data_IF_703027818277
#
_entry.id   IF_703027818277
#
_cell.length_a   1.000
_cell.length_b   1.000
_cell.length_c   1.000
_cell.angle_alpha   90.00
_cell.angle_beta   90.00
_cell.angle_gamma   90.00
#
_symmetry.space_group_name_H-M   'P 1'
#
loop_
_entity.id
_entity.type
_entity.pdbx_description
1 polymer ?
#
# COMPACT_ATOMS: atom_id res chain seq x y z
N UNK A 1 -39.37 4.45 -10.94
CA UNK A 1 -38.58 4.43 -9.39
C UNK A 1 -36.88 4.22 -10.33
N UNK A 2 -36.65 5.78 -10.39
CA UNK A 2 -35.27 5.97 -11.18
C UNK A 2 -34.48 5.04 -10.06
N UNK A 3 -33.83 4.25 -10.53
CA UNK A 3 -32.63 3.42 -10.05
C UNK A 3 -31.39 4.68 -10.37
N UNK A 4 -30.86 5.63 -9.23
CA UNK A 4 -29.97 6.25 -9.03
C UNK A 4 -28.59 5.82 -9.75
N UNK A 5 -28.57 6.50 -10.63
CA UNK A 5 -26.83 5.61 -11.34
C UNK A 5 -25.95 5.91 -10.48
N UNK A 6 -25.16 4.95 -10.05
CA UNK A 6 -24.13 4.60 -8.76
C UNK A 6 -23.40 6.21 -9.13
N UNK A 7 -23.21 6.96 -8.13
CA UNK A 7 -22.18 8.60 -8.30
C UNK A 7 -20.79 8.01 -8.53
N UNK A 8 -19.95 8.50 -9.17
CA UNK A 8 -18.53 8.72 -9.24
C UNK A 8 -17.28 8.78 -7.97
N UNK A 9 -16.75 7.93 -7.61
CA UNK A 9 -15.91 8.61 -7.17
C UNK A 9 -14.54 8.85 -7.52
N UNK A 10 -14.21 9.97 -7.32
CA UNK A 10 -12.93 10.71 -8.35
C UNK A 10 -12.05 10.39 -7.64
N UNK A 11 -10.64 10.25 -7.70
CA UNK A 11 -9.07 11.02 -7.37
C UNK A 11 -8.82 11.71 -7.40
N UNK A 12 -8.73 13.04 -6.59
CA UNK A 12 -8.60 14.09 -7.14
C UNK A 12 -6.80 14.08 -6.92
N UNK A 13 -6.08 13.89 -6.01
CA UNK A 13 -4.82 13.64 -5.95
C UNK A 13 -4.38 12.58 -4.69
N UNK A 14 -2.87 11.86 -5.13
CA UNK A 14 -2.63 10.94 -4.68
C UNK A 14 -1.34 11.15 -4.10
N UNK A 15 -0.72 11.30 -3.12
CA UNK A 15 0.87 11.71 -2.35
C UNK A 15 1.55 10.77 -1.44
N UNK A 16 2.20 10.46 -1.16
CA UNK A 16 3.03 9.88 -0.08
C UNK A 16 3.97 11.01 0.57
N UNK A 17 4.94 10.04 1.74
CA UNK A 17 6.04 10.44 2.41
C UNK A 17 6.65 9.94 1.63
N UNK A 18 8.35 10.24 1.39
CA UNK A 18 9.78 9.04 0.95
C UNK A 18 9.19 8.12 2.31
N UNK A 19 9.84 6.65 1.80
CA UNK A 19 9.91 5.57 3.03
C UNK A 19 11.50 5.46 3.35
N UNK A 20 10.84 6.01 5.03
CA UNK A 20 12.43 5.59 5.72
C UNK A 20 12.51 4.17 6.00
N UNK A 21 13.99 3.94 6.26
CA UNK A 21 14.36 2.34 6.31
C UNK A 21 14.68 2.59 7.98
N UNK A 22 14.30 1.08 8.55
CA UNK A 22 14.48 0.95 9.90
C UNK A 22 15.72 1.85 11.07
N UNK A 23 15.36 2.44 11.65
CA UNK A 23 16.32 3.38 12.34
C UNK A 23 17.13 4.58 11.35
N UNK A 24 16.09 4.70 10.31
CA UNK A 24 16.85 5.81 9.24
C UNK A 24 15.81 7.13 9.59
N UNK A 25 15.71 7.94 8.39
CA UNK A 25 15.48 9.22 8.80
C UNK A 25 14.31 9.96 8.86
N UNK A 26 13.28 8.97 9.46
CA UNK A 26 11.97 8.77 9.78
C UNK A 26 12.28 8.75 10.89
N UNK A 27 12.97 8.06 12.04
CA UNK A 27 12.72 7.47 13.30
C UNK A 27 12.43 8.14 14.24
N UNK A 28 12.96 9.77 14.59
CA UNK A 28 12.78 10.37 15.39
C UNK A 28 10.93 11.21 15.60
N UNK A 29 10.32 11.06 14.10
CA UNK A 29 8.72 11.82 13.61
C UNK A 29 8.17 10.60 14.45
N UNK A 30 7.03 11.18 14.61
CA UNK A 30 5.65 10.51 15.76
C UNK A 30 4.64 9.81 13.98
N UNK A 31 4.49 9.09 14.30
CA UNK A 31 3.42 8.37 12.77
C UNK A 31 2.46 9.79 12.98
N UNK A 32 1.80 9.90 14.02
CA UNK A 32 0.51 10.85 13.78
C UNK A 32 0.83 12.05 13.28
N UNK A 33 2.29 12.62 13.26
CA UNK A 33 3.28 13.74 13.24
C UNK A 33 3.25 13.49 11.50
N UNK A 34 4.00 12.60 11.36
CA UNK A 34 4.09 11.76 9.78
C UNK A 34 3.05 11.92 9.06
N UNK A 35 2.16 11.44 9.66
CA UNK A 35 0.45 11.54 9.07
C UNK A 35 -0.17 13.18 8.66
N UNK A 36 -0.05 13.86 9.51
CA UNK A 36 -0.27 14.87 9.63
C UNK A 36 0.71 15.89 8.31
N UNK A 37 1.73 15.38 8.38
CA UNK A 37 2.58 16.63 7.28
C UNK A 37 1.88 16.09 5.48
N UNK A 38 1.71 14.63 5.42
CA UNK A 38 1.52 14.24 4.17
C UNK A 38 -0.10 14.29 4.13
N UNK A 39 -1.03 14.49 5.24
CA UNK A 39 -1.97 15.01 5.12
C UNK A 39 -1.82 16.82 4.72
N UNK A 40 -1.22 17.35 5.30
CA UNK A 40 -1.17 18.90 4.79
C UNK A 40 -0.79 18.59 3.28
N UNK A 41 0.15 18.20 3.12
CA UNK A 41 0.96 18.17 1.75
C UNK A 41 0.26 17.78 0.51
N UNK A 42 -0.96 16.79 0.51
CA UNK A 42 -1.79 16.97 0.01
C UNK A 42 -2.84 17.44 0.08
N UNK A 43 -3.34 18.77 0.62
CA UNK A 43 -4.42 19.61 0.48
C UNK A 43 -3.76 20.90 -0.13
N UNK A 44 -2.40 21.16 0.29
CA UNK A 44 -1.42 21.91 0.28
C UNK A 44 -1.40 22.34 -1.24
N UNK A 45 -1.05 21.09 -1.91
CA UNK A 45 -0.76 20.70 -3.41
C UNK A 45 -2.35 21.31 -4.25
N UNK A 46 -3.37 20.56 -3.63
CA UNK A 46 -4.66 20.95 -4.58
C UNK A 46 -5.37 22.16 -4.10
N UNK A 47 -4.54 22.84 -3.04
CA UNK A 47 -5.29 24.12 -2.52
C UNK A 47 -7.09 23.85 -1.83
N UNK A 48 -7.20 23.11 -1.35
CA UNK A 48 -8.12 22.59 -0.79
C UNK A 48 -8.33 23.20 0.87
N UNK A 49 -9.57 23.55 1.21
CA UNK A 49 -9.36 24.08 2.70
C UNK A 49 -9.86 22.52 3.56
N UNK A 50 -9.06 22.88 4.06
CA UNK A 50 -8.97 21.21 4.94
C UNK A 50 -10.68 21.03 5.75
N UNK A 51 -11.43 22.03 5.67
CA UNK A 51 -12.60 22.24 6.11
C UNK A 51 -13.86 21.65 5.31
N UNK A 52 -13.43 21.29 4.27
CA UNK A 52 -14.42 20.90 3.18
C UNK A 52 -14.17 19.60 3.69
N UNK A 53 -13.66 18.83 4.00
CA UNK A 53 -13.41 17.27 4.15
C UNK A 53 -13.98 16.67 5.29
N UNK A 54 -14.79 16.01 4.56
CA UNK A 54 -16.27 15.23 5.78
C UNK A 54 -15.32 14.11 6.54
N UNK A 55 -14.16 13.51 6.03
CA UNK A 55 -14.58 12.23 7.22
C UNK A 55 -12.64 11.80 6.75
N UNK A 56 -11.58 11.60 7.11
CA UNK A 56 -10.48 10.62 6.75
C UNK A 56 -10.41 9.28 7.85
N UNK A 57 -10.36 8.55 6.65
CA UNK A 57 -10.20 6.72 6.75
C UNK A 57 -8.42 6.66 6.66
N UNK A 58 -8.25 5.97 7.75
CA UNK A 58 -6.73 5.90 8.19
C UNK A 58 -6.79 4.41 8.27
N UNK A 59 -6.04 4.41 7.55
CA UNK A 59 -5.01 2.21 7.42
C UNK A 59 -4.16 2.48 8.05
N UNK A 60 -4.25 1.77 9.21
CA UNK A 60 -3.00 1.58 10.09
C UNK A 60 -2.98 -0.10 11.03
N UNK A 61 -2.08 -0.85 10.73
CA UNK A 61 -2.29 -2.18 11.41
C UNK A 61 -2.02 -2.29 12.84
N UNK A 62 -1.03 -1.40 13.48
CA UNK A 62 -0.25 -2.32 14.60
C UNK A 62 -0.98 -0.70 15.57
N UNK A 63 -1.76 -0.94 16.00
CA UNK A 63 -2.75 -0.15 16.53
C UNK A 63 -2.52 0.10 17.84
N UNK A 64 -1.50 0.16 18.28
CA UNK A 64 -0.72 0.80 19.87
C UNK A 64 0.60 1.37 19.98
N UNK A 65 0.39 2.34 21.84
CA UNK A 65 1.25 3.27 21.27
C UNK A 65 1.07 4.72 21.19
N UNK A 66 1.99 5.18 19.99
CA UNK A 66 1.44 6.28 19.42
C UNK A 66 0.22 5.95 17.92
N UNK A 67 0.37 4.94 17.93
CA UNK A 67 -0.42 4.58 16.77
C UNK A 67 -1.91 4.28 17.33
N UNK A 68 -2.48 3.88 18.81
CA UNK A 68 -3.46 3.67 19.42
C UNK A 68 -4.50 4.68 19.06
N UNK A 69 -5.83 4.85 19.91
CA UNK A 69 -6.65 5.95 19.95
C UNK A 69 -7.06 6.41 18.73
N UNK A 70 -7.00 5.71 17.76
CA UNK A 70 -7.62 6.05 16.26
C UNK A 70 -6.63 7.34 15.92
N UNK A 71 -5.26 6.67 15.07
CA UNK A 71 -4.26 7.83 15.02
C UNK A 71 -4.54 8.87 13.45
N UNK A 72 -5.77 8.10 12.61
CA UNK A 72 -6.34 9.41 11.75
C UNK A 72 -6.76 10.28 12.52
N UNK A 73 -7.70 10.42 13.96
CA UNK A 73 -8.06 11.47 14.34
C UNK A 73 -6.56 12.28 15.09
N UNK A 74 -6.05 11.67 15.61
CA UNK A 74 -4.46 12.22 15.95
C UNK A 74 -3.82 12.92 14.86
N UNK A 75 -4.06 12.19 14.23
CA UNK A 75 -3.18 12.94 13.01
C UNK A 75 -3.76 13.92 12.50
N UNK A 76 -4.90 14.44 12.13
CA UNK A 76 -6.08 15.79 11.91
C UNK A 76 -5.51 16.60 12.78
N UNK A 77 -5.62 16.39 13.73
CA UNK A 77 -5.42 17.36 14.86
C UNK A 77 -4.60 17.42 15.15
N UNK A 78 -3.04 17.06 14.88
CA UNK A 78 -1.38 17.29 14.93
C UNK A 78 -1.36 18.25 13.23
N UNK A 79 -2.19 18.15 12.07
CA UNK A 79 -2.13 18.68 11.10
C UNK A 79 -2.61 19.76 11.02
N UNK A 80 -3.60 20.56 12.32
CA UNK A 80 -4.11 21.67 12.64
C UNK A 80 -5.61 21.74 11.86
N UNK A 81 -5.85 20.58 11.51
CA UNK A 81 -7.36 20.60 10.75
C UNK A 81 -8.29 21.36 11.84
N UNK A 82 -9.34 21.50 11.22
CA UNK A 82 -10.87 22.27 12.29
C UNK A 82 -10.87 20.77 12.82
N UNK A 83 -11.72 20.51 14.07
CA UNK A 83 -12.43 19.50 14.80
C UNK A 83 -13.64 19.26 14.33
N UNK A 84 -13.93 19.45 13.68
CA UNK A 84 -15.29 19.52 12.53
C UNK A 84 -14.66 18.40 11.23
N UNK A 85 -13.54 18.42 10.95
CA UNK A 85 -12.90 16.82 10.04
C UNK A 85 -13.20 15.67 11.20
N UNK A 86 -13.86 14.68 10.57
CA UNK A 86 -13.92 13.59 11.45
C UNK A 86 -12.67 12.09 10.91
N UNK A 87 -12.52 11.23 11.43
CA UNK A 87 -11.62 10.62 11.05
C UNK A 87 -11.90 9.38 11.76
N UNK A 88 -11.89 7.65 11.01
CA UNK A 88 -11.46 6.50 11.45
C UNK A 88 -10.05 6.16 11.36
N UNK A 89 -9.79 4.78 12.23
CA UNK A 89 -8.69 3.92 11.73
C UNK A 89 -9.05 2.75 11.19
N UNK A 90 -8.39 2.54 10.00
CA UNK A 90 -9.26 1.06 9.26
C UNK A 90 -7.92 -0.08 9.60
N UNK A 91 -8.23 -1.21 9.97
CA UNK A 91 -7.50 -2.27 9.78
C UNK A 91 -7.73 -3.86 9.12
N UNK A 92 -7.00 -3.85 7.54
CA UNK A 92 -7.33 -4.76 6.87
C UNK A 92 -5.97 -5.31 6.64
N UNK A 93 -5.44 -5.18 7.78
CA UNK A 93 -3.99 -5.89 7.78
C UNK A 93 -2.84 -5.54 7.03
N UNK A 94 -2.01 -5.40 6.30
CA UNK A 94 -1.37 -5.13 4.94
C UNK A 94 -2.40 -4.17 3.89
N UNK A 95 -3.46 -4.66 3.39
CA UNK A 95 -4.60 -3.65 3.22
C UNK A 95 -5.21 -2.78 3.31
N UNK A 96 -4.81 -2.07 4.80
CA UNK A 96 -5.82 -1.36 5.17
C UNK A 96 -5.88 0.24 4.93
N UNK A 97 -5.07 0.58 3.66
CA UNK A 97 -5.33 2.00 3.04
C UNK A 97 -6.23 1.79 2.04
N UNK A 98 -5.87 0.73 1.02
CA UNK A 98 -6.66 0.53 -0.30
C UNK A 98 -8.29 0.48 0.49
N UNK A 99 -8.19 -0.26 1.66
CA UNK A 99 -9.68 -0.45 1.57
C UNK A 99 -10.31 0.37 2.91
N UNK A 100 -9.44 1.04 3.12
CA UNK A 100 -9.85 2.90 3.60
C UNK A 100 -10.73 3.85 2.18
N UNK A 101 -9.48 3.45 0.99
CA UNK A 101 -10.04 4.25 -0.38
C UNK A 101 -11.58 3.42 -0.41
N UNK A 102 -11.44 1.92 -0.78
CA UNK A 102 -12.57 1.46 -1.03
C UNK A 102 -13.82 1.92 -0.36
N UNK A 103 -13.64 2.42 1.65
CA UNK A 103 -14.80 2.74 2.04
C UNK A 103 -15.31 4.20 2.01
N UNK A 104 -14.13 5.35 1.66
CA UNK A 104 -14.33 6.64 1.26
C UNK A 104 -15.17 6.22 -0.11
N UNK A 105 -14.60 5.58 -1.15
CA UNK A 105 -15.29 5.44 -2.72
C UNK A 105 -16.50 5.04 -2.82
N UNK A 106 -16.55 4.13 -1.57
CA UNK A 106 -18.54 3.49 -1.39
C UNK A 106 -19.27 4.20 -0.58
N UNK A 107 -18.94 5.08 0.33
CA UNK A 107 -19.62 6.02 0.86
C UNK A 107 -20.05 7.49 0.02
N UNK A 108 -19.12 7.94 -1.11
CA UNK A 108 -19.71 8.84 -1.88
C UNK A 108 -20.19 8.17 -3.12
N UNK A 109 -20.00 6.96 -3.37
CA UNK A 109 -21.20 6.54 -4.34
C UNK A 109 -22.22 6.08 -4.08
N UNK A 110 -22.61 5.70 -2.26
CA UNK A 110 -24.04 5.59 -1.43
C UNK A 110 -24.47 7.02 -1.50
N UNK A 111 -23.78 8.03 -1.60
CA UNK A 111 -24.21 9.75 -1.39
C UNK A 111 -24.18 10.41 0.18
N UNK A 112 -23.57 9.38 0.62
CA UNK A 112 -23.61 9.79 2.40
C UNK A 112 -22.07 10.43 2.99
N UNK A 113 -21.15 10.93 1.77
CA UNK A 113 -20.22 11.85 2.04
C UNK A 113 -20.02 12.20 0.49
N UNK A 114 -19.22 13.22 0.64
CA UNK A 114 -18.55 14.28 -0.66
C UNK A 114 -17.48 14.36 -0.99
N UNK A 115 -16.46 14.68 0.08
CA UNK A 115 -14.71 14.64 -0.14
C UNK A 115 -14.43 14.08 0.93
N UNK A 116 -13.45 12.87 0.95
CA UNK A 116 -12.86 11.94 1.65
C UNK A 116 -11.85 11.57 2.07
N UNK A 117 -10.18 11.79 2.87
CA UNK A 117 -9.36 11.23 1.95
C UNK A 117 -8.70 9.98 2.78
N UNK A 118 -8.45 9.25 2.15
CA UNK A 118 -8.45 7.81 2.27
C UNK A 118 -6.82 7.83 2.47
N UNK A 119 -6.21 7.35 3.26
CA UNK A 119 -4.92 7.82 3.75
C UNK A 119 -4.35 6.16 4.62
N UNK A 120 -3.26 6.09 5.12
CA UNK A 120 -2.58 5.36 5.96
C UNK A 120 -0.92 5.89 6.22
N UNK A 121 -0.99 4.90 7.46
CA UNK A 121 0.59 5.26 8.22
C UNK A 121 0.93 3.78 8.80
N UNK A 122 2.37 3.91 8.96
CA UNK A 122 2.68 2.66 9.71
C UNK A 122 4.15 3.02 9.70
N UNK A 123 4.50 3.33 10.88
CA UNK A 123 6.20 3.34 12.01
C UNK A 123 6.60 2.18 12.11
N UNK A 124 7.48 1.35 11.60
CA UNK A 124 7.29 -0.25 12.05
C UNK A 124 8.94 0.14 12.97
N UNK A 125 9.81 1.27 12.87
CA UNK A 125 10.92 1.44 13.77
C UNK A 125 9.98 2.02 15.08
N UNK A 126 9.55 2.55 15.22
CA UNK A 126 8.74 3.00 16.63
C UNK A 126 7.64 2.32 16.91
N UNK A 127 6.85 2.25 16.65
CA UNK A 127 5.88 0.76 16.91
C UNK A 127 6.15 -0.59 16.18
N UNK A 128 6.50 -1.16 16.45
CA UNK A 128 6.90 -2.47 15.47
C UNK A 128 6.53 -3.59 15.49
N UNK A 129 6.04 -4.08 14.27
CA UNK A 129 4.46 -5.01 13.93
C UNK A 129 4.76 -5.91 15.00
N UNK A 130 3.39 -6.61 15.46
CA UNK A 130 3.04 -7.62 16.34
C UNK A 130 3.18 -7.05 17.59
N UNK A 131 3.59 -5.77 18.47
CA UNK A 131 3.47 -5.00 18.99
C UNK A 131 1.82 -5.33 20.01
N UNK A 132 0.89 -5.19 19.09
CA UNK A 132 -0.38 -4.96 19.01
C UNK A 132 -0.70 -6.39 19.86
N UNK A 133 0.15 -7.27 19.73
CA UNK A 133 -0.88 -8.60 20.17
C UNK A 133 -0.14 -8.64 21.67
N UNK A 134 0.49 -7.23 22.37
CA UNK A 134 0.83 -7.39 24.00
C UNK A 134 1.58 -8.31 24.39
N UNK A 135 1.11 -8.53 25.53
CA UNK A 135 1.62 -9.96 26.52
C UNK A 135 1.19 -11.25 26.31
N UNK A 136 0.32 -11.42 25.44
CA UNK A 136 -0.32 -12.39 24.98
C UNK A 136 0.19 -13.19 23.76
N UNK A 137 1.55 -12.25 23.08
CA UNK A 137 1.82 -12.45 21.93
C UNK A 137 0.77 -13.89 20.69
N UNK A 138 0.64 -14.97 20.43
CA UNK A 138 0.55 -15.40 19.82
C UNK A 138 -0.82 -16.52 20.23
N UNK A 139 -0.69 -16.10 21.94
CA UNK A 139 -1.80 -16.17 22.54
C UNK A 139 -2.83 -15.21 21.85
N UNK A 140 -3.03 -14.55 21.77
CA UNK A 140 -4.01 -13.22 21.26
C UNK A 140 -4.81 -14.06 19.85
N UNK A 141 -4.05 -15.36 19.45
CA UNK A 141 -4.82 -16.14 18.29
C UNK A 141 -5.56 -16.85 18.91
N UNK A 142 -7.16 -17.09 18.60
CA UNK A 142 -8.50 -18.01 19.36
C UNK A 142 -7.46 -19.98 19.06
N UNK A 143 -7.18 -20.38 20.06
CA UNK A 143 -7.71 -21.94 19.45
C UNK A 143 -8.14 -22.71 18.97
N UNK A 144 -9.33 -22.00 18.31
CA UNK A 144 -10.29 -22.59 17.71
C UNK A 144 -10.17 -22.27 16.11
N UNK A 145 -9.21 -21.35 16.05
CA UNK A 145 -8.93 -20.88 14.86
C UNK A 145 -7.76 -22.07 14.37
N UNK A 146 -6.67 -22.30 15.34
CA UNK A 146 -6.19 -23.61 15.24
C UNK A 146 -6.33 -24.72 14.89
N UNK A 147 -7.59 -24.74 15.66
CA UNK A 147 -8.14 -26.32 15.09
C UNK A 147 -8.56 -26.37 13.99
N UNK A 148 -8.84 -25.56 13.45
CA UNK A 148 -9.05 -26.07 11.67
C UNK A 148 -8.33 -25.50 10.60
N UNK A 149 -7.26 -24.67 11.30
CA UNK A 149 -6.25 -23.50 10.32
C UNK A 149 -4.89 -23.19 10.74
N UNK A 150 -3.97 -24.36 10.16
CA UNK A 150 -2.49 -24.07 10.88
C UNK A 150 -2.23 -22.34 10.73
N UNK A 151 -2.18 -21.27 11.37
CA UNK A 151 -2.00 -20.13 11.61
C UNK A 151 -0.49 -19.70 12.08
N UNK A 152 0.28 -19.41 10.60
CA UNK A 152 1.62 -19.31 10.83
C UNK A 152 2.09 -17.71 10.31
N UNK A 153 4.02 -17.13 10.91
CA UNK A 153 4.27 -16.71 10.75
C UNK A 153 4.37 -16.00 8.87
N UNK A 154 4.38 -15.09 8.56
CA UNK A 154 3.83 -14.63 7.17
C UNK A 154 4.91 -15.71 6.45
N UNK A 155 6.52 -15.70 6.74
CA UNK A 155 7.70 -15.73 5.95
C UNK A 155 7.54 -17.23 5.63
N UNK A 156 7.03 -17.95 7.26
CA UNK A 156 6.43 -19.72 6.34
C UNK A 156 5.47 -19.47 5.26
N UNK A 157 4.21 -18.97 5.48
CA UNK A 157 3.12 -18.75 3.51
C UNK A 157 4.14 -18.63 3.22
N UNK A 158 5.11 -17.81 2.83
CA UNK A 158 5.61 -17.81 1.73
C UNK A 158 6.94 -18.57 1.51
N UNK A 159 7.44 -19.09 2.15
CA UNK A 159 8.59 -20.24 1.93
C UNK A 159 7.17 -21.83 1.44
N UNK A 160 5.77 -22.07 1.69
CA UNK A 160 4.47 -22.78 1.66
C UNK A 160 4.28 -22.15 0.34
N UNK A 161 4.46 -21.20 -0.44
CA UNK A 161 4.00 -20.59 -1.38
C UNK A 161 5.25 -21.08 -2.85
N UNK A 162 6.54 -20.71 -2.13
CA UNK A 162 7.58 -21.05 -3.06
C UNK A 162 7.65 -22.48 -3.21
N UNK A 163 7.43 -23.36 -2.22
CA UNK A 163 7.23 -24.55 -2.49
C UNK A 163 6.40 -25.40 -3.57
N UNK A 164 4.91 -24.78 -3.34
CA UNK A 164 4.01 -25.35 -3.90
C UNK A 164 3.84 -24.61 -5.66
N UNK A 165 4.39 -24.02 -5.84
CA UNK A 165 4.83 -23.34 -7.25
C UNK A 165 5.98 -23.64 -7.47
N UNK A 166 6.65 -24.58 -7.17
CA UNK A 166 8.04 -24.98 -7.35
C UNK A 166 9.38 -23.30 -7.68
N UNK A 167 9.34 -22.30 -7.02
CA UNK A 167 10.13 -21.46 -7.26
C UNK A 167 11.86 -21.53 -6.50
N UNK A 168 12.50 -21.56 -6.94
CA UNK A 168 13.98 -21.38 -6.85
C UNK A 168 13.82 -20.24 -5.78
N UNK A 169 15.14 -20.53 -4.86
CA UNK A 169 15.58 -19.11 -4.49
C UNK A 169 16.59 -18.57 -5.59
N UNK A 170 17.06 -18.76 -6.13
CA UNK A 170 17.37 -18.19 -7.55
C UNK A 170 16.08 -16.82 -8.18
N UNK A 171 15.23 -17.80 -8.60
CA UNK A 171 14.02 -16.89 -9.02
C UNK A 171 13.45 -15.88 -8.30
N UNK A 172 13.64 -16.37 -6.87
CA UNK A 172 13.26 -15.29 -5.69
C UNK A 172 14.39 -13.78 -5.43
N UNK A 173 15.50 -14.70 -5.50
CA UNK A 173 16.61 -13.76 -5.64
C UNK A 173 16.94 -12.69 -7.02
N UNK A 174 16.26 -13.15 -8.13
CA UNK A 174 16.31 -12.66 -9.31
C UNK A 174 15.17 -11.57 -9.40
N UNK A 175 13.63 -11.70 -9.02
CA UNK A 175 13.14 -10.85 -8.52
C UNK A 175 13.17 -10.02 -7.99
N UNK A 176 13.62 -10.45 -6.57
CA UNK A 176 14.06 -9.14 -5.65
C UNK A 176 15.24 -7.72 -6.22
N UNK A 177 16.56 -8.15 -6.93
CA UNK A 177 17.30 -7.93 -7.55
C UNK A 177 16.47 -6.84 -8.73
N UNK A 178 15.48 -7.34 -9.58
CA UNK A 178 14.28 -6.56 -10.42
C UNK A 178 13.97 -5.32 -9.78
N UNK A 179 13.12 -5.61 -8.99
CA UNK A 179 12.67 -4.63 -8.18
C UNK A 179 13.47 -3.60 -7.48
N UNK A 180 14.96 -4.05 -7.10
CA UNK A 180 15.88 -2.94 -6.84
C UNK A 180 16.01 -1.97 -7.95
N UNK A 181 16.43 -3.05 -8.59
CA UNK A 181 16.63 -1.98 -10.25
C UNK A 181 15.83 -1.11 -10.72
N UNK A 182 14.64 -1.14 -10.58
CA UNK A 182 13.49 -0.68 -11.09
C UNK A 182 13.00 0.65 -10.15
N UNK A 183 13.31 0.45 -8.70
CA UNK A 183 13.30 1.76 -7.92
C UNK A 183 14.44 2.75 -7.68
N UNK A 184 15.42 2.02 -8.58
CA UNK A 184 16.41 3.11 -8.44
C UNK A 184 16.45 3.59 -9.43
N UNK A 185 15.85 3.20 -10.75
CA UNK A 185 16.15 3.80 -12.15
C UNK A 185 14.81 4.86 -11.90
N UNK A 186 13.62 4.62 -11.34
CA UNK A 186 12.47 5.35 -10.76
C UNK A 186 12.78 6.84 -10.37
N UNK A 187 13.73 6.30 -8.80
CA UNK A 187 14.59 7.52 -8.36
C UNK A 187 15.50 8.30 -9.71
N UNK A 188 16.08 7.87 -10.10
CA UNK A 188 16.77 8.28 -10.81
C UNK A 188 16.51 9.12 -11.82
N UNK A 189 15.52 8.84 -12.64
CA UNK A 189 14.68 9.48 -13.84
C UNK A 189 13.55 10.14 -12.78
N UNK A 190 13.63 10.83 -12.13
CA UNK A 190 12.56 11.37 -10.93
C UNK A 190 10.77 11.26 -11.24
N UNK A 191 10.80 9.84 -11.53
CA UNK A 191 9.51 9.32 -11.72
C UNK A 191 8.35 9.56 -10.00
N UNK A 192 9.08 9.75 -8.79
CA UNK A 192 8.38 9.69 -7.55
C UNK A 192 8.08 11.00 -7.52
N UNK A 193 8.75 12.13 -7.65
CA UNK A 193 8.88 13.50 -7.52
C UNK A 193 7.10 14.14 -7.72
N UNK A 194 6.40 13.82 -8.35
CA UNK A 194 5.21 13.85 -8.09
C UNK A 194 4.03 13.14 -7.44
N UNK A 195 4.66 12.42 -6.40
CA UNK A 195 4.06 11.40 -5.27
C UNK A 195 4.57 11.83 -4.24
N UNK A 196 5.59 12.55 -4.46
CA UNK A 196 6.43 12.52 -3.05
C UNK A 196 6.05 13.83 -2.14
N UNK A 197 5.65 13.51 -1.18
CA UNK A 197 5.44 15.01 -0.18
C UNK A 197 7.04 15.19 0.63
N UNK A 198 7.51 15.78 0.64
CA UNK A 198 8.60 16.14 1.39
C UNK A 198 8.45 16.22 2.86
N UNK A 199 8.98 15.18 3.94
CA UNK A 199 8.74 15.43 4.92
C UNK A 199 10.12 16.29 6.16
N UNK A 200 9.48 16.68 6.50
CA UNK A 200 10.61 17.68 7.92
C UNK A 200 10.82 17.14 9.13
N UNK A 201 11.86 16.72 8.72
CA UNK A 201 12.85 15.67 10.42
C UNK A 201 13.71 16.28 10.96
N UNK A 202 13.94 16.02 12.21
CA UNK A 202 14.50 16.28 13.38
C UNK A 202 16.33 15.96 12.96
N UNK A 203 17.34 16.58 12.76
CA UNK A 203 18.22 15.82 12.31
C UNK A 203 19.74 16.78 13.36
N UNK A 204 19.79 16.34 14.54
CA UNK A 204 21.28 16.95 14.89
C UNK A 204 20.66 18.26 15.35
N UNK A 205 19.51 18.68 15.95
CA UNK A 205 18.97 20.12 16.28
C UNK A 205 18.24 20.98 15.47
N UNK A 206 18.60 20.50 14.03
CA UNK A 206 18.39 21.21 12.50
C UNK A 206 16.97 20.54 11.87
N UNK A 207 16.26 21.41 11.08
CA UNK A 207 15.30 20.81 10.55
C UNK A 207 15.82 20.15 9.06
N UNK A 208 15.56 19.47 8.68
CA UNK A 208 15.86 19.16 7.17
C UNK A 208 14.64 18.56 6.46
N UNK A 209 14.56 18.39 5.42
CA UNK A 209 13.59 18.10 4.46
C UNK A 209 14.11 16.14 3.60
N UNK A 210 13.19 15.57 4.31
CA UNK A 210 13.74 13.97 3.79
C UNK A 210 12.39 14.14 2.46
N UNK A 211 13.07 13.89 1.28
CA UNK A 211 12.70 13.94 -0.28
C UNK A 211 12.68 12.57 -1.02
N UNK A 212 13.56 11.87 -0.71
CA UNK A 212 13.60 10.60 -1.36
C UNK A 212 14.21 9.08 -0.50
N UNK A 213 13.15 7.97 -1.05
CA UNK A 213 13.36 6.92 -0.25
C UNK A 213 14.78 6.61 -0.31
N UNK A 214 15.16 5.94 1.13
CA UNK A 214 16.16 5.77 1.42
C UNK A 214 16.55 4.04 1.27
N UNK A 215 15.67 3.15 1.19
CA UNK A 215 15.49 1.87 0.88
C UNK A 215 16.07 1.21 0.11
N UNK A 216 16.04 1.47 -1.68
CA UNK A 216 16.70 0.84 -2.71
C UNK A 216 18.00 0.58 -2.57
N UNK A 217 18.47 -0.44 -2.56
CA UNK A 217 20.00 -0.80 -2.82
C UNK A 217 20.95 -0.72 -3.75
N UNK A 218 21.46 0.32 -3.67
CA UNK A 218 22.11 0.55 -5.47
C UNK A 218 23.25 -0.54 -4.98
N UNK A 219 23.89 -1.34 -4.51
CA UNK A 219 24.79 -1.93 -4.61
C UNK A 219 24.27 -3.80 -4.31
N UNK A 220 23.38 -3.75 -4.72
CA UNK A 220 22.76 -5.25 -4.26
C UNK A 220 22.88 -5.86 -5.79
N UNK A 221 23.27 -7.45 -5.41
CA UNK A 221 23.55 -8.48 -6.89
C UNK A 221 22.96 -9.66 -6.34
N UNK A 222 22.96 -10.33 -7.56
CA UNK A 222 22.72 -12.09 -7.14
C UNK A 222 23.05 -12.36 -6.09
N UNK A 223 24.41 -12.22 -6.29
CA UNK A 223 25.88 -13.14 -5.04
C UNK A 223 25.66 -12.92 -3.63
N UNK A 224 25.05 -10.97 -3.84
CA UNK A 224 25.08 -10.95 -2.24
C UNK A 224 23.63 -11.06 -1.91
N UNK A 225 22.67 -11.45 -2.86
CA UNK A 225 21.35 -12.08 -1.66
C UNK A 225 21.13 -13.49 -2.09
N UNK A 226 22.18 -13.93 -3.07
CA UNK A 226 22.72 -15.84 -2.22
C UNK A 226 23.56 -16.06 -1.61
N UNK A 227 24.40 -15.07 -0.56
CA UNK A 227 24.38 -15.22 0.35
C UNK A 227 23.93 -15.13 1.59
N UNK A 228 22.86 -14.25 1.50
CA UNK A 228 21.87 -14.46 2.74
C UNK A 228 21.60 -15.74 3.11
N UNK A 229 21.01 -15.76 4.76
CA UNK A 229 20.80 -16.88 4.98
C UNK A 229 18.74 -17.38 5.36
N UNK A 230 18.52 -18.27 5.21
CA UNK A 230 16.82 -18.02 5.44
C UNK A 230 16.90 -17.99 6.64
N UNK A 231 15.43 -17.28 6.76
CA UNK A 231 15.13 -16.31 7.63
C UNK A 231 13.95 -16.76 8.55
N UNK A 232 12.90 -17.75 7.90
CA UNK A 232 12.03 -18.40 8.57
C UNK A 232 12.12 -19.67 8.40
N UNK A 233 12.58 -20.40 7.85
CA UNK A 233 12.85 -22.16 7.59
C UNK A 233 14.22 -22.69 7.57
N UNK A 234 14.94 -23.71 8.30
CA UNK A 234 16.36 -23.52 7.88
C UNK A 234 16.91 -24.20 6.67
N UNK A 235 15.92 -24.83 6.22
CA UNK A 235 16.41 -25.17 4.94
C UNK A 235 15.64 -24.45 3.79
N UNK A 236 14.76 -23.14 4.15
CA UNK A 236 13.91 -22.11 3.30
C UNK A 236 14.61 -21.65 2.11
N UNK A 237 13.69 -21.16 1.29
CA UNK A 237 14.54 -20.59 0.19
C UNK A 237 14.44 -18.64 0.20
N UNK A 238 13.26 -18.16 1.60
CA UNK A 238 12.69 -16.92 1.98
C UNK A 238 14.18 -16.60 2.60
N UNK A 239 14.61 -14.97 2.41
CA UNK A 239 15.55 -14.57 2.99
C UNK A 239 15.07 -13.36 3.04
N UNK A 240 15.69 -12.82 3.82
CA UNK A 240 15.47 -10.65 4.57
C UNK A 240 15.76 -10.34 3.23
N UNK A 241 16.47 -10.70 1.72
CA UNK A 241 17.16 -9.86 0.52
C UNK A 241 15.90 -10.07 -0.74
N UNK A 242 14.65 -11.13 0.06
CA UNK A 242 13.37 -11.42 -1.12
C UNK A 242 12.11 -11.15 -0.53
N UNK A 243 12.37 -10.69 0.42
CA UNK A 243 10.81 -9.89 1.77
C UNK A 243 10.97 -8.59 1.71
N UNK A 244 9.92 -8.12 1.69
CA UNK A 244 9.29 -6.30 1.90
C UNK A 244 10.63 -6.41 2.93
N UNK A 245 10.87 -4.82 3.11
CA UNK A 245 11.63 -4.45 4.10
C UNK A 245 10.90 -3.66 5.35
N UNK A 246 10.97 -4.25 6.48
CA UNK A 246 10.64 -3.42 7.55
C UNK A 246 10.62 -1.84 8.10
N UNK A 247 10.06 -0.58 7.38
CA UNK A 247 10.03 0.35 7.09
C UNK A 247 8.71 1.47 7.71
N UNK A 248 9.07 2.49 7.70
CA UNK A 248 8.30 3.51 8.37
C UNK A 248 7.77 4.90 7.02
N UNK A 249 6.37 5.22 6.94
CA UNK A 249 6.11 5.64 5.92
C UNK A 249 4.12 6.28 6.12
N UNK A 250 4.02 7.10 5.29
CA UNK A 250 2.56 7.63 5.07
C UNK A 250 2.38 7.83 3.75
N UNK A 251 0.84 7.90 3.43
CA UNK A 251 0.71 8.00 2.03
C UNK A 251 -1.08 8.35 2.75
N UNK A 252 -2.26 9.02 1.42
CA UNK A 252 -2.67 9.79 1.25
C UNK A 252 -3.08 9.96 -0.10
N UNK A 253 -4.93 9.95 -0.70
CA UNK A 253 -5.49 10.63 -1.34
C UNK A 253 -7.02 10.96 -1.36
N UNK A 254 -7.11 12.06 -2.05
CA UNK A 254 -8.46 12.69 -1.78
C UNK A 254 -9.62 11.84 -2.99
N UNK A 255 -10.53 11.73 -2.13
CA UNK A 255 -11.32 11.29 -3.12
C UNK A 255 -12.77 12.50 -3.02
N UNK A 256 -13.21 12.46 -4.21
CA UNK A 256 -14.32 13.65 -4.61
C UNK A 256 -15.49 12.71 -4.84
N UNK A 257 -17.29 13.19 -4.77
CA UNK A 257 -18.06 13.43 -5.74
C UNK A 257 -18.07 14.15 -6.76
N UNK A 258 -18.73 13.76 -7.63
CA UNK A 258 -18.76 15.02 -8.81
C UNK A 258 -19.27 16.32 -8.35
N UNK A 259 -20.20 16.54 -7.37
CA UNK A 259 -20.51 17.70 -6.85
C UNK A 259 -19.53 18.32 -6.16
N UNK A 260 -18.69 17.56 -5.48
CA UNK A 260 -18.16 18.49 -4.56
C UNK A 260 -16.54 18.75 -5.63
N UNK A 261 -16.67 17.69 -6.75
CA UNK A 261 -15.91 18.22 -7.95
C UNK A 261 -16.29 19.69 -8.14
N UNK A 262 -17.42 19.92 -9.03
CA UNK A 262 -17.67 21.31 -9.42
C UNK A 262 -17.52 21.99 -8.71
N UNK A 263 -18.24 21.98 -7.37
CA UNK A 263 -18.38 23.04 -6.35
C UNK A 263 -16.91 23.80 -5.66
N UNK A 264 -15.65 22.63 -5.50
CA UNK A 264 -14.89 23.23 -5.62
C UNK A 264 -13.40 23.42 -6.72
N UNK A 265 -14.35 23.33 -7.43
CA UNK A 265 -12.96 23.50 -8.92
C UNK A 265 -11.95 22.90 -9.11
N UNK A 266 -12.05 21.44 -8.57
CA UNK A 266 -11.04 20.26 -8.18
C UNK A 266 -10.85 19.61 -9.54
N UNK A 267 -9.57 19.01 -10.09
CA UNK A 267 -9.58 18.60 -11.11
C UNK A 267 -9.14 17.16 -11.27
N UNK A 268 -10.24 16.26 -11.21
CA UNK A 268 -10.01 15.01 -10.99
C UNK A 268 -9.02 13.88 -11.94
N UNK A 269 -7.84 13.64 -11.20
CA UNK A 269 -7.11 12.41 -11.90
C UNK A 269 -7.45 11.33 -12.66
N UNK A 270 -8.06 10.61 -11.88
CA UNK A 270 -8.79 9.52 -11.67
C UNK A 270 -10.29 9.26 -11.06
N UNK A 271 -10.61 7.73 -11.24
CA UNK A 271 -11.73 7.04 -10.53
C UNK A 271 -11.59 5.58 -10.27
N UNK A 272 -12.00 5.22 -8.64
CA UNK A 272 -12.31 3.84 -9.11
C UNK A 272 -13.85 3.45 -9.90
N UNK A 273 -13.18 2.43 -10.54
CA UNK A 273 -14.09 1.67 -11.32
C UNK A 273 -14.69 0.57 -10.32
N UNK A 274 -13.85 -0.04 -9.71
CA UNK A 274 -14.35 -0.87 -9.23
C UNK A 274 -13.15 -1.60 -7.66
N UNK A 275 -13.79 -2.28 -6.83
CA UNK A 275 -12.70 -3.25 -6.18
C UNK A 275 -13.19 -4.66 -6.29
N UNK A 276 -12.08 -5.61 -5.52
CA UNK A 276 -12.63 -7.30 -5.68
C UNK A 276 -11.33 -7.31 -3.93
N UNK A 277 -12.43 -8.46 -3.40
CA UNK A 277 -11.99 -8.81 -2.13
C UNK A 277 -11.72 -9.97 -2.27
N UNK A 278 -10.66 -11.27 -1.96
CA UNK A 278 -10.63 -12.95 -1.55
C UNK A 278 -10.48 -12.87 -0.27
N UNK A 279 -10.73 -14.31 0.47
CA UNK A 279 -10.70 -14.65 0.98
C UNK A 279 -10.03 -16.19 0.79
N UNK A 280 -9.21 -16.91 1.32
CA UNK A 280 -8.46 -17.49 0.97
C UNK A 280 -7.51 -18.74 1.95
N UNK A 281 -7.29 -19.56 2.06
CA UNK A 281 -6.86 -20.75 3.23
C UNK A 281 -5.78 -19.85 4.09
N UNK A 282 -6.22 -19.53 5.10
CA UNK A 282 -5.04 -19.08 5.84
C UNK A 282 -3.87 -19.45 6.80
N UNK A 283 -3.37 -20.81 6.19
CA UNK A 283 -2.15 -21.27 5.89
C UNK A 283 -1.11 -20.76 4.97
N UNK A 284 -1.51 -20.76 3.79
CA UNK A 284 -1.08 -19.86 2.15
C UNK A 284 -1.24 -18.70 2.21
N UNK A 285 -1.94 -18.29 3.07
CA UNK A 285 -2.34 -16.46 3.33
C UNK A 285 -2.18 -15.97 1.98
N UNK A 286 -0.98 -15.59 1.29
CA UNK A 286 -0.62 -14.65 0.73
C UNK A 286 -0.62 -14.79 -0.52
N UNK A 287 -1.54 -15.71 -1.42
CA UNK A 287 -1.94 -16.08 -2.68
C UNK A 287 -3.44 -15.53 -3.28
N UNK A 288 -3.97 -14.60 -2.36
CA UNK A 288 -5.23 -14.29 -2.38
C UNK A 288 -5.70 -12.94 -3.76
N UNK A 289 -4.44 -12.63 -4.10
CA UNK A 289 -4.38 -11.29 -5.52
C UNK A 289 -5.06 -11.84 -6.78
N UNK A 290 -4.55 -13.01 -6.98
CA UNK A 290 -5.53 -13.42 -8.91
C UNK A 290 -6.98 -13.06 -8.02
N UNK A 291 -7.01 -13.91 -6.87
CA UNK A 291 -8.58 -13.89 -7.41
C UNK A 291 -9.42 -12.57 -6.58
N UNK A 292 -8.50 -11.70 -6.18
CA UNK A 292 -9.02 -10.21 -5.83
C UNK A 292 -9.19 -9.90 -6.91
N UNK A 293 -7.59 -9.54 -7.65
CA UNK A 293 -8.39 -8.93 -9.29
C UNK A 293 -9.03 -9.52 -9.79
N UNK A 294 -9.11 -10.48 -10.17
CA UNK A 294 -10.69 -11.48 -11.13
C UNK A 294 -12.00 -11.10 -10.78
N UNK A 295 -12.20 -10.30 -9.39
CA UNK A 295 -13.36 -9.95 -9.07
C UNK A 295 -13.46 -9.21 -9.09
N UNK A 296 -12.57 -7.63 -9.11
CA UNK A 296 -12.20 -6.02 -9.59
C UNK A 296 -12.58 -5.96 -11.04
N UNK A 297 -12.01 -6.66 -11.88
CA UNK A 297 -11.97 -6.92 -13.65
C UNK A 297 -13.16 -7.25 -13.48
N UNK A 298 -13.91 -8.51 -13.16
CA UNK A 298 -14.94 -9.17 -13.55
C UNK A 298 -16.16 -7.59 -13.25
N UNK A 299 -16.12 -7.16 -12.09
CA UNK A 299 -17.50 -5.79 -11.60
C UNK A 299 -16.86 -4.40 -12.90
N UNK A 300 -15.60 -4.70 -13.06
CA UNK A 300 -15.39 -3.27 -14.28
C UNK A 300 -16.18 -3.59 -15.39
N UNK A 301 -16.30 -4.84 -15.72
CA UNK A 301 -16.59 -5.70 -17.06
C UNK A 301 -15.33 -5.74 -17.77
N UNK A 302 -13.92 -5.61 -17.43
CA UNK A 302 -12.98 -5.72 -18.24
C UNK A 302 -12.11 -6.95 -17.99
N UNK A 303 -10.98 -6.73 -18.73
CA UNK A 303 -9.98 -8.14 -18.75
C UNK A 303 -8.23 -7.57 -18.49
N UNK A 304 -7.26 -8.56 -18.65
CA UNK A 304 -6.29 -8.35 -18.39
C UNK A 304 -5.74 -7.75 -19.81
N UNK A 305 -6.18 -7.35 -20.45
CA UNK A 305 -5.78 -6.75 -22.07
C UNK A 305 -6.37 -5.56 -22.06
N UNK A 306 -7.53 -5.49 -21.20
CA UNK A 306 -7.65 -3.24 -20.58
C UNK A 306 -6.66 -3.24 -19.93
N UNK A 307 -5.89 -3.76 -19.03
CA UNK A 307 -5.17 -2.84 -17.93
C UNK A 307 -3.63 -2.71 -18.97
N UNK A 308 -2.66 -1.62 -18.22
CA UNK A 308 -2.12 -1.27 -18.72
C UNK A 308 -0.66 -1.14 -17.51
N UNK A 309 -1.32 -0.98 -16.39
CA UNK A 309 -0.12 -1.00 -15.13
C UNK A 309 -0.93 -2.02 -14.34
N UNK A 310 0.10 -2.59 -13.63
CA UNK A 310 -0.53 -3.30 -12.25
C UNK A 310 0.61 -3.41 -11.25
N UNK A 311 0.21 -2.88 -10.10
CA UNK A 311 0.47 -2.96 -8.67
C UNK A 311 0.72 -4.33 -7.82
N UNK A 312 1.54 -4.96 -7.86
CA UNK A 312 1.08 -6.14 -6.96
C UNK A 312 2.37 -5.76 -5.75
N UNK A 313 1.88 -5.34 -4.37
CA UNK A 313 2.29 -5.57 -3.42
C UNK A 313 3.58 -6.74 -3.49
N UNK A 314 4.79 -6.14 -3.18
CA UNK A 314 5.69 -7.51 -3.09
C UNK A 314 6.22 -7.58 -1.66
N UNK A 315 5.27 -8.47 -0.91
CA UNK A 315 5.04 -8.75 -0.01
C UNK A 315 6.34 -9.74 0.61
N UNK A 316 6.69 -10.44 -0.66
CA UNK A 316 7.85 -11.42 -0.75
C UNK A 316 7.66 -11.86 -2.15
N UNK A 317 9.03 -11.98 -2.66
CA UNK A 317 9.22 -12.19 -4.43
C UNK A 317 8.39 -13.19 -4.42
N UNK A 318 7.90 -14.57 -3.60
CA UNK A 318 7.39 -15.59 -3.84
C UNK A 318 5.79 -15.31 -4.39
N UNK A 319 5.57 -14.41 -3.55
CA UNK A 319 4.21 -13.66 -3.89
C UNK A 319 3.65 -13.15 -5.38
N UNK A 320 4.72 -12.34 -5.69
CA UNK A 320 5.34 -11.55 -6.97
C UNK A 320 5.16 -12.90 -8.10
N UNK A 321 5.73 -13.55 -7.91
CA UNK A 321 6.21 -15.29 -8.18
C UNK A 321 4.69 -15.99 -8.65
N UNK A 322 4.27 -16.40 -7.80
CA UNK A 322 2.79 -17.13 -7.58
C UNK A 322 1.51 -16.19 -8.50
N UNK A 323 1.72 -14.86 -8.21
CA UNK A 323 0.63 -14.02 -8.74
C UNK A 323 1.12 -14.28 -10.29
N UNK A 324 2.02 -13.84 -11.00
CA UNK A 324 2.33 -14.25 -12.31
C UNK A 324 1.98 -15.72 -13.10
N UNK A 325 2.82 -16.54 -12.35
CA UNK A 325 2.57 -18.05 -12.57
C UNK A 325 0.72 -18.07 -12.80
N UNK A 326 -0.07 -17.72 -12.26
CA UNK A 326 -1.75 -17.74 -11.67
C UNK A 326 -2.27 -16.98 -12.57
N UNK A 327 -2.04 -16.00 -13.06
CA UNK A 327 -2.60 -15.19 -13.72
C UNK A 327 -2.13 -15.02 -15.12
N UNK A 328 -0.77 -15.93 -15.39
CA UNK A 328 0.08 -15.77 -17.24
C UNK A 328 0.50 -14.80 -17.72
N UNK A 329 0.85 -13.69 -16.50
CA UNK A 329 1.42 -12.19 -16.83
C UNK A 329 3.01 -12.43 -16.63
N UNK A 330 3.85 -13.23 -16.75
CA UNK A 330 5.13 -13.22 -17.09
C UNK A 330 5.53 -12.51 -18.01
N UNK A 331 5.30 -12.67 -19.14
CA UNK A 331 5.07 -11.42 -20.41
C UNK A 331 5.27 -9.91 -20.19
N UNK A 332 4.55 -9.74 -19.35
CA UNK A 332 3.99 -8.17 -18.52
C UNK A 332 4.91 -7.90 -17.82
N UNK A 333 5.39 -8.54 -16.79
CA UNK A 333 6.89 -8.52 -15.83
C UNK A 333 8.13 -8.14 -16.75
N UNK A 334 8.00 -8.48 -17.78
CA UNK A 334 9.13 -8.80 -18.33
C UNK A 334 9.28 -7.37 -19.37
N UNK A 335 8.18 -7.15 -19.67
CA UNK A 335 7.95 -5.63 -20.47
C UNK A 335 7.31 -4.64 -19.65
N UNK A 336 7.44 -4.80 -18.03
CA UNK A 336 7.72 -3.69 -17.16
C UNK A 336 6.31 -2.71 -16.92
N UNK A 337 5.25 -3.95 -17.47
CA UNK A 337 3.48 -3.74 -16.85
C UNK A 337 3.23 -3.59 -15.49
N UNK A 338 3.96 -5.28 -14.98
CA UNK A 338 3.87 -5.35 -13.33
C UNK A 338 4.79 -4.55 -12.85
N UNK A 339 4.38 -3.68 -11.84
CA UNK A 339 5.52 -2.93 -10.82
C UNK A 339 6.55 -2.40 -11.48
N UNK A 340 6.54 -1.44 -12.28
CA UNK A 340 7.47 -0.70 -13.81
C UNK A 340 8.44 0.24 -12.95
N UNK A 341 8.62 0.73 -11.96
CA UNK A 341 8.98 1.62 -10.50
C UNK A 341 9.73 0.43 -9.44
N UNK A 342 9.57 -0.36 -9.47
CA UNK A 342 9.46 -1.33 -8.02
C UNK A 342 8.43 -1.76 -7.09
N UNK A 343 8.96 -2.00 -5.56
CA UNK A 343 7.67 -2.26 -5.11
C UNK A 343 8.63 -2.66 -3.66
N UNK A 344 7.34 -3.02 -2.87
CA UNK A 344 7.52 -3.35 -1.04
C UNK A 344 9.06 -3.76 -0.68
N UNK A 345 9.36 -4.99 -2.07
CA UNK A 345 10.61 -5.60 -1.26
C UNK A 345 12.26 -4.45 -1.39
N UNK A 346 12.21 -3.17 -2.68
CA UNK A 346 13.12 -2.58 -2.78
C UNK A 346 12.33 -1.31 -1.98
N UNK A 347 11.28 -0.96 -1.99
CA UNK A 347 10.85 0.63 -1.16
C UNK A 347 10.29 0.26 0.03
N UNK A 348 10.03 -0.97 0.55
CA UNK A 348 9.55 -1.41 1.56
C UNK A 348 7.94 -1.41 2.08
N UNK A 349 8.13 -1.80 2.82
CA UNK A 349 5.87 -2.13 2.96
C UNK A 349 5.71 -1.42 4.54
N UNK A 350 5.22 -0.22 4.54
CA UNK A 350 4.58 0.34 5.93
C UNK A 350 3.42 -0.31 5.53
N UNK A 351 2.86 -0.87 6.58
CA UNK A 351 1.49 -1.88 6.51
C UNK A 351 0.09 -1.46 6.07
N UNK A 352 0.13 0.02 6.96
CA UNK A 352 -1.00 0.45 6.81
C UNK A 352 -1.04 1.45 5.75
N UNK A 353 0.34 2.04 5.40
CA UNK A 353 -0.07 2.94 4.39
C UNK A 353 0.35 2.29 2.87
N UNK A 354 1.03 0.85 2.89
CA UNK A 354 1.23 0.57 1.39
C UNK A 354 0.30 0.66 0.47
N UNK A 355 -1.09 0.25 0.69
CA UNK A 355 -2.65 0.29 -0.41
C UNK A 355 -2.59 1.66 -0.74
N UNK A 356 -2.74 3.23 -0.55
CA UNK A 356 -2.53 4.18 -0.87
C UNK A 356 -1.35 4.69 -1.57
N UNK A 357 0.15 4.06 -1.20
CA UNK A 357 1.23 4.32 -1.40
C UNK A 357 1.25 3.73 -2.71
N UNK A 358 0.83 2.97 -3.66
CA UNK A 358 0.93 1.46 -4.58
C UNK A 358 0.37 2.63 -5.71
N UNK A 359 -1.53 2.98 -5.02
CA UNK A 359 -2.19 3.63 -5.47
C UNK A 359 -1.65 5.02 -6.13
N UNK A 360 -0.88 5.60 -5.52
CA UNK A 360 -0.43 7.31 -6.04
C UNK A 360 0.59 6.84 -7.06
N UNK A 361 1.55 5.52 -6.83
CA UNK A 361 2.52 5.39 -8.57
C UNK A 361 1.62 5.28 -9.17
N UNK A 362 0.70 3.87 -9.36
CA UNK A 362 0.07 3.60 -10.36
C UNK A 362 -0.65 4.79 -10.63
N UNK A 363 -1.44 5.66 -10.23
CA UNK A 363 -1.84 6.96 -10.53
C UNK A 363 -1.08 7.53 -11.40
N UNK A 364 0.46 8.18 -10.95
CA UNK A 364 1.53 9.05 -11.65
C UNK A 364 2.14 7.83 -12.76
N UNK A 365 2.18 6.75 -12.90
CA UNK A 365 2.67 5.79 -13.92
C UNK A 365 1.61 5.55 -15.38
N UNK A 366 -0.03 5.74 -14.61
CA UNK A 366 -0.99 5.75 -15.79
C UNK A 366 -0.69 6.78 -16.55
N UNK A 367 -0.71 7.99 -15.96
CA UNK A 367 -0.89 9.18 -16.75
C UNK A 367 0.88 9.31 -17.72
N UNK A 368 2.05 8.81 -16.86
CA UNK A 368 3.32 8.94 -17.84
C UNK A 368 3.11 8.32 -18.96
N UNK A 369 2.32 6.79 -18.98
CA UNK A 369 2.16 5.93 -19.89
C UNK A 369 1.11 6.73 -20.78
N UNK A 370 0.27 8.19 -20.67
CA UNK A 370 -1.35 8.14 -21.24
C UNK A 370 -1.95 7.36 -21.44
N UNK A 371 -1.95 6.09 -20.19
CA UNK A 371 -2.53 4.50 -20.32
C UNK A 371 -4.17 5.35 -19.59
N UNK A 372 -5.02 4.19 -19.87
CA UNK A 372 -6.41 4.68 -19.08
C UNK A 372 -6.39 4.19 -17.93
N UNK A 373 -6.82 2.44 -17.98
CA UNK A 373 -6.72 1.33 -16.69
C UNK A 373 -5.84 1.19 -15.61
N UNK A 374 -5.68 1.18 -14.69
CA UNK A 374 -4.55 0.17 -14.06
C UNK A 374 -5.50 -0.31 -13.04
N UNK A 375 -4.48 -1.34 -11.98
CA UNK A 375 -5.16 -2.51 -11.12
C UNK A 375 -3.82 -1.79 -10.07
N UNK A 376 -4.09 -1.82 -8.92
CA UNK A 376 -3.27 -2.23 -7.29
C UNK A 376 -4.03 -3.04 -6.57
N UNK A 377 -3.49 -4.04 -6.04
CA UNK A 377 -3.64 -5.38 -5.53
C UNK A 377 -2.56 -5.58 -4.77
N UNK A 378 -3.16 -6.46 -3.33
CA UNK A 378 -2.00 -6.60 -2.30
C UNK A 378 -2.71 -8.23 -1.35
N UNK A 379 -1.78 -8.68 -1.11
CA UNK A 379 -1.96 -10.48 0.03
C UNK A 379 -2.08 -9.56 1.09
N UNK A 380 -3.10 -10.08 2.17
CA UNK A 380 -3.08 -9.75 3.67
C UNK A 380 -3.14 -10.56 4.89
N UNK A 381 -2.32 -10.93 5.62
CA UNK A 381 -2.42 -11.39 6.87
C UNK A 381 -3.56 -12.04 7.35
N UNK A 382 -3.46 -13.50 7.39
CA UNK A 382 -4.72 -14.53 7.67
C UNK A 382 -5.50 -14.78 6.84
N UNK A 383 -5.18 -14.88 5.56
CA UNK A 383 -5.53 -15.22 3.85
C UNK A 383 -6.75 -14.78 3.35
N UNK A 384 -6.35 -13.36 3.34
CA UNK A 384 -7.49 -12.29 2.28
C UNK A 384 -6.44 -11.51 1.48
N UNK A 385 -6.83 -11.16 0.49
CA UNK A 385 -6.62 -9.79 -0.38
C UNK A 385 -7.32 -8.91 -0.71
N UNK A 386 -6.80 -7.65 -1.43
CA UNK A 386 -7.97 -6.30 -2.15
C UNK A 386 -6.96 -6.07 -3.39
N UNK A 387 -8.32 -5.95 -4.26
CA UNK A 387 -7.53 -5.07 -5.66
C UNK A 387 -8.52 -3.73 -6.04
N UNK A 388 -7.68 -2.66 -6.31
CA UNK A 388 -8.59 -1.68 -6.77
C UNK A 388 -8.65 -1.52 -8.57
N UNK A 389 -9.10 -1.69 -8.99
CA UNK A 389 -9.31 -0.75 -10.46
C UNK A 389 -9.09 0.41 -10.50
N UNK A 390 -8.50 1.42 -11.27
CA UNK A 390 -8.60 2.75 -11.52
C UNK A 390 -8.48 3.05 -13.36
N UNK A 391 -9.56 4.13 -13.26
CA UNK A 391 -9.71 4.51 -14.63
C UNK A 391 -8.79 5.70 -14.93
N UNK A 392 -7.67 6.42 -15.23
CA UNK A 392 -7.22 7.84 -15.43
C UNK A 392 -8.53 8.43 -16.67
N UNK A 393 -8.53 10.14 -16.38
CA UNK A 393 -9.27 10.62 -17.01
C UNK A 393 -8.45 11.42 -18.22
#
# INVERSE_FOLDING_TARGET
>A
MLLSMARDAYIVDAVRSPIGKRNGSLSEIRADELAAQVLNGLVDRIDVDPAEIEDVQMGCVTQVGEQALNVGRGAVLVAGWPETVCATTVDRQCGSSLQAAFNGASAIQAGHLDLVVAAGVEHMTRVPMGSNLGEAGWGAVNDKIGERWPIVPQGISAEVIAEEWNLSRVELDACSLESHRRAIAAIDDGKFENEIVPVEVGAGGAVVLFAVDETPRRDTSLEKLASLQPAFKSDGVVTAGNSSSIVDGSAAMLLASGEAVERLGLEPRARFVSFGLSGVDPYRMLHGNPEACARALSKAGLTWDDISVIEVNEAFASVVLQFLADTGLHERWEARDVNPNGGGISLGHPLGATGARITATLLNELERRAARHGIATMCIGQGQAIAGVLERL
#
